data_IF_662872532969
#
_entry.id   IF_662872532969
#
_cell.length_a   1.000
_cell.length_b   1.000
_cell.length_c   1.000
_cell.angle_alpha   90.00
_cell.angle_beta   90.00
_cell.angle_gamma   90.00
#
_symmetry.space_group_name_H-M   'P 1'
#
loop_
_entity.id
_entity.type
_entity.pdbx_description
1 polymer ?
#
# COMPACT_ATOMS: atom_id res chain seq x y z
N UNK A 1 0.01 -17.29 8.30
CA UNK A 1 0.81 -17.43 6.78
C UNK A 1 0.64 -16.60 6.37
N UNK A 2 2.21 -16.40 5.72
CA UNK A 2 2.52 -14.97 5.67
C UNK A 2 1.98 -14.13 4.30
N UNK A 3 1.83 -13.20 4.77
CA UNK A 3 0.91 -12.17 3.52
C UNK A 3 1.48 -11.03 3.09
N UNK A 4 2.26 -11.53 1.74
CA UNK A 4 2.45 -10.87 0.81
C UNK A 4 1.43 -10.68 -0.53
N UNK A 5 1.52 -9.02 -1.04
CA UNK A 5 0.35 -8.80 -1.72
C UNK A 5 0.80 -6.80 -1.39
N UNK A 6 -0.50 -6.51 -1.63
CA UNK A 6 -0.79 -5.32 -1.94
C UNK A 6 -1.84 -4.17 -0.77
N UNK A 7 -1.83 -3.26 -1.00
CA UNK A 7 -3.20 -2.74 -0.19
C UNK A 7 -3.65 -1.16 -1.32
N UNK A 8 -4.73 -1.09 -1.59
CA UNK A 8 -5.21 -0.01 -2.22
C UNK A 8 -5.37 1.17 -1.04
N UNK A 9 -4.65 1.56 -0.43
CA UNK A 9 -4.52 2.73 0.53
C UNK A 9 -4.15 4.15 0.22
N UNK A 10 -3.91 4.17 -1.07
CA UNK A 10 -3.77 5.69 -1.57
C UNK A 10 -4.57 6.55 -1.52
N UNK A 11 -4.45 8.07 -1.44
CA UNK A 11 -5.52 8.98 -1.89
C UNK A 11 -5.59 8.98 -3.75
N UNK A 12 -6.98 9.51 -3.74
CA UNK A 12 -7.60 9.83 -5.09
C UNK A 12 -8.37 8.90 -6.14
N UNK A 13 -8.47 8.63 -7.24
CA UNK A 13 -9.49 7.78 -8.12
C UNK A 13 -9.93 7.23 -7.16
N UNK A 14 -11.03 6.39 -6.80
CA UNK A 14 -11.44 4.66 -6.79
C UNK A 14 -11.70 4.14 -7.42
N UNK A 15 -10.97 3.08 -7.34
CA UNK A 15 -11.18 1.45 -8.33
C UNK A 15 -12.35 1.13 -8.65
N UNK A 16 -12.59 1.07 -9.95
CA UNK A 16 -13.77 0.09 -10.51
C UNK A 16 -13.44 -1.31 -9.45
N UNK A 17 -14.81 -2.67 -9.60
CA UNK A 17 -14.02 -3.62 -9.14
C UNK A 17 -13.86 -4.48 -10.41
N UNK A 18 -13.57 -3.97 -11.62
CA UNK A 18 -13.01 -5.10 -12.88
C UNK A 18 -11.66 -4.64 -12.53
N UNK A 19 -10.96 -3.22 -12.24
CA UNK A 19 -9.87 -2.84 -12.04
C UNK A 19 -8.82 -3.12 -10.84
N UNK A 20 -10.23 -3.66 -10.18
CA UNK A 20 -9.71 -4.36 -8.54
C UNK A 20 -9.08 -6.05 -9.07
N UNK A 21 -9.98 -6.68 -10.19
CA UNK A 21 -9.97 -7.81 -10.50
C UNK A 21 -8.56 -8.17 -11.24
N UNK A 22 -8.48 -6.92 -11.84
CA UNK A 22 -6.97 -7.13 -13.01
C UNK A 22 -5.71 -7.25 -11.72
N UNK A 23 -5.64 -6.53 -10.79
CA UNK A 23 -4.70 -6.48 -9.87
C UNK A 23 -4.67 -8.08 -8.75
N UNK A 24 -5.83 -8.64 -9.04
CA UNK A 24 -6.27 -10.13 -8.52
C UNK A 24 -5.39 -11.07 -8.93
N UNK A 25 -5.11 -11.03 -10.77
CA UNK A 25 -4.61 -11.98 -11.92
C UNK A 25 -3.60 -11.90 -11.62
N UNK A 26 -2.86 -10.57 -11.29
CA UNK A 26 -1.60 -9.95 -11.13
C UNK A 26 -0.99 -10.37 -10.01
N UNK A 27 -1.89 -10.38 -9.12
CA UNK A 27 -1.42 -11.05 -7.93
C UNK A 27 -0.79 -12.66 -7.81
N UNK A 28 -1.74 -13.22 -8.61
CA UNK A 28 -1.84 -14.90 -8.68
C UNK A 28 -0.66 -14.84 -9.57
N UNK A 29 -0.56 -14.28 -10.44
CA UNK A 29 0.54 -14.57 -11.70
C UNK A 29 1.84 -14.28 -10.86
N UNK A 30 1.93 -13.50 -10.10
CA UNK A 30 3.04 -13.07 -9.24
C UNK A 30 3.92 -13.75 -8.13
N UNK A 31 3.02 -14.80 -7.53
CA UNK A 31 2.94 -15.65 -7.05
C UNK A 31 2.80 -15.07 -5.44
N UNK A 32 1.80 -13.75 -5.16
CA UNK A 32 1.34 -13.27 -4.24
C UNK A 32 0.18 -13.59 -3.63
N UNK A 33 -0.68 -13.18 -2.31
CA UNK A 33 -1.83 -14.15 -2.25
C UNK A 33 -2.10 -13.11 -1.21
N UNK A 34 -1.74 -11.71 -1.08
CA UNK A 34 -2.86 -10.85 -0.28
C UNK A 34 -3.53 -9.56 -0.76
N UNK A 35 -4.70 -8.99 -0.58
CA UNK A 35 -4.98 -7.67 -1.23
C UNK A 35 -6.06 -6.96 -0.15
N UNK A 36 -5.59 -6.08 0.90
CA UNK A 36 -5.83 -5.25 1.47
C UNK A 36 -6.89 -4.02 0.88
N UNK A 37 -8.13 -3.94 1.58
CA UNK A 37 -8.99 -3.06 0.64
C UNK A 37 -9.50 -2.51 1.93
N UNK A 38 -8.54 -0.91 1.45
CA UNK A 38 -8.21 0.36 2.72
C UNK A 38 -8.24 1.85 1.75
N UNK A 39 -9.02 2.03 0.34
CA UNK A 39 -8.92 2.92 -0.20
C UNK A 39 -9.37 4.42 0.59
N UNK A 40 -8.57 5.37 0.50
CA UNK A 40 -8.55 6.82 1.42
C UNK A 40 -10.09 7.57 0.93
N UNK A 41 -10.76 6.84 -0.35
CA UNK A 41 -11.73 7.77 -0.49
C UNK A 41 -12.86 7.04 -0.47
N UNK A 42 -13.01 6.08 -0.02
CA UNK A 42 -14.44 5.28 0.35
C UNK A 42 -15.11 5.78 2.01
N UNK A 43 -15.59 6.83 1.51
CA UNK A 43 -16.21 7.57 2.81
C UNK A 43 -16.83 6.16 3.83
N UNK A 44 -17.67 5.37 3.72
CA UNK A 44 -17.69 4.25 4.30
C UNK A 44 -17.40 2.83 5.01
N UNK A 45 -16.38 3.09 4.91
CA UNK A 45 -14.70 2.47 5.49
C UNK A 45 -13.90 3.35 6.24
N UNK A 46 -14.18 4.67 6.67
CA UNK A 46 -13.34 5.27 6.78
C UNK A 46 -14.28 6.85 7.59
N UNK A 47 -14.50 7.21 6.92
CA UNK A 47 -15.26 9.43 7.54
C UNK A 47 -17.02 9.02 7.84
N UNK A 48 -17.30 8.03 6.73
CA UNK A 48 -18.91 7.67 7.27
C UNK A 48 -19.11 6.45 7.31
N UNK A 49 -18.43 5.65 8.53
CA UNK A 49 -17.98 4.39 8.93
C UNK A 49 -20.21 3.56 9.51
N UNK A 50 -20.85 5.23 9.70
CA UNK A 50 -21.56 4.62 10.33
C UNK A 50 -22.73 4.85 9.22
N UNK A 51 -22.66 4.96 7.82
CA UNK A 51 -23.34 4.73 6.63
C UNK A 51 -22.99 3.79 6.20
N UNK A 52 -24.10 2.65 5.31
CA UNK A 52 -24.26 1.63 4.68
C UNK A 52 -23.51 1.70 3.12
N UNK A 53 -23.10 1.26 2.15
CA UNK A 53 -22.88 0.93 0.96
C UNK A 53 -24.42 1.11 0.43
N UNK A 54 -24.28 0.95 -1.17
CA UNK A 54 -25.10 0.96 -1.52
C UNK A 54 -25.45 -1.30 -1.61
N UNK A 55 -26.63 -1.34 -2.23
CA UNK A 55 -27.00 -2.69 -2.09
C UNK A 55 -26.25 -3.01 -3.62
N UNK A 56 -25.92 -2.04 -4.72
CA UNK A 56 -25.11 -2.95 -5.73
C UNK A 56 -23.90 -3.14 -5.73
N UNK A 57 -23.45 -2.00 -4.59
CA UNK A 57 -22.19 -2.17 -4.09
C UNK A 57 -21.80 -3.78 -3.51
N UNK A 58 -22.44 -3.89 -2.71
CA UNK A 58 -22.46 -4.96 -2.13
C UNK A 58 -22.72 -6.29 -2.55
N UNK A 59 -23.43 -6.33 -3.62
CA UNK A 59 -23.46 -7.20 -4.79
C UNK A 59 -21.65 -7.32 -5.60
N UNK A 60 -21.19 -5.96 -5.99
CA UNK A 60 -20.24 -6.30 -6.42
C UNK A 60 -19.49 -6.24 -5.78
N UNK A 61 -19.09 -6.23 -4.29
CA UNK A 61 -18.16 -6.59 -3.36
C UNK A 61 -18.17 -8.03 -3.04
N UNK A 62 -19.39 -8.86 -2.82
CA UNK A 62 -19.42 -10.02 -2.91
C UNK A 62 -19.09 -10.74 -4.23
N UNK A 63 -19.32 -10.55 -5.63
CA UNK A 63 -18.76 -11.42 -6.74
C UNK A 63 -17.15 -10.87 -6.10
N UNK A 64 -16.54 -9.77 -5.93
CA UNK A 64 -15.05 -9.70 -6.11
C UNK A 64 -14.72 -10.42 -5.17
N UNK A 65 -15.15 -10.84 -3.97
CA UNK A 65 -14.67 -10.95 -2.97
C UNK A 65 -14.63 -13.02 -2.94
N UNK A 66 -15.90 -13.30 -4.03
CA UNK A 66 -15.67 -14.82 -4.39
C UNK A 66 -14.82 -14.65 -5.68
N UNK A 67 -14.40 -13.81 -6.23
CA UNK A 67 -13.58 -13.94 -7.21
C UNK A 67 -11.88 -13.75 -6.26
N UNK A 68 -11.76 -13.44 -5.15
CA UNK A 68 -10.49 -13.48 -4.67
C UNK A 68 -10.41 -15.01 -4.19
N UNK A 69 -11.72 -15.52 -3.69
CA UNK A 69 -11.04 -17.01 -3.09
C UNK A 69 -11.19 -18.08 -4.00
N UNK A 70 -11.49 -17.89 -4.92
CA UNK A 70 -11.55 -18.55 -6.52
C UNK A 70 -10.20 -18.71 -7.02
N UNK A 71 -9.47 -17.54 -6.84
CA UNK A 71 -8.29 -17.32 -7.11
C UNK A 71 -6.70 -17.80 -5.99
N UNK A 72 -7.11 -17.77 -4.89
CA UNK A 72 -6.39 -18.13 -3.58
C UNK A 72 -6.01 -16.79 -3.20
N UNK A 73 -6.55 -15.84 -3.28
CA UNK A 73 -6.05 -14.28 -2.26
C UNK A 73 -6.73 -13.99 -1.51
N UNK A 74 -5.81 -13.64 -0.13
CA UNK A 74 -6.29 -13.32 0.72
C UNK A 74 -7.21 -11.98 0.76
N UNK A 75 -8.17 -11.66 0.99
CA UNK A 75 -9.31 -10.20 0.89
C UNK A 75 -9.08 -10.05 2.32
N UNK A 76 -8.37 -8.63 2.66
CA UNK A 76 -8.56 -8.41 3.87
C UNK A 76 -9.08 -6.59 3.84
N UNK A 77 -9.79 -5.74 4.97
CA UNK A 77 -10.37 -4.94 4.99
C UNK A 77 -9.97 -4.30 5.82
N UNK A 78 -9.55 -2.48 5.13
CA UNK A 78 -8.67 -1.65 6.54
C UNK A 78 -10.11 -0.97 6.57
N UNK A 79 -10.60 -0.75 8.00
CA UNK A 79 -11.58 -0.17 8.58
C UNK A 79 -10.67 1.63 10.02
N UNK A 80 -10.94 2.43 9.18
CA UNK A 80 -10.30 3.73 9.68
C UNK A 80 -11.42 4.10 10.60
N UNK A 81 -10.62 3.94 12.40
CA UNK A 81 -11.58 4.83 12.98
C UNK A 81 -11.33 6.22 13.85
N UNK A 82 -11.72 6.81 12.66
CA UNK A 82 -11.34 8.43 12.97
C UNK A 82 -11.92 8.77 13.92
N UNK A 83 -12.91 8.70 14.66
CA UNK A 83 -14.20 8.75 15.33
C UNK A 83 -13.98 8.04 16.71
N UNK A 84 -13.56 8.25 17.65
CA UNK A 84 -14.03 6.58 18.83
C UNK A 84 -15.57 6.81 19.06
N UNK A 85 -16.51 7.61 18.68
CA UNK A 85 -17.65 7.11 18.98
C UNK A 85 -18.38 6.43 17.92
N UNK A 86 -17.99 6.46 16.98
CA UNK A 86 -18.64 5.11 15.79
C UNK A 86 -17.54 3.77 15.73
N UNK A 87 -17.48 3.81 17.06
CA UNK A 87 -17.53 2.38 17.42
C UNK A 87 -18.20 1.26 17.22
N UNK A 88 -19.17 1.20 17.52
CA UNK A 88 -20.29 0.19 17.12
C UNK A 88 -20.66 0.20 16.01
N UNK A 89 -20.74 1.77 15.33
CA UNK A 89 -20.66 1.31 13.80
C UNK A 89 -19.54 0.25 12.84
N UNK A 90 -18.36 0.53 13.89
CA UNK A 90 -17.01 -0.52 13.19
C UNK A 90 -17.19 -1.58 13.60
N UNK A 91 -18.28 -2.11 14.94
CA UNK A 91 -18.25 -3.88 14.93
C UNK A 91 -19.66 -3.94 13.94
N UNK A 92 -20.50 -3.19 14.14
CA UNK A 92 -21.25 -3.56 12.47
C UNK A 92 -20.58 -3.56 10.96
N UNK A 93 -19.78 -3.35 10.79
CA UNK A 93 -18.77 -3.66 9.29
C UNK A 93 -18.07 -4.58 9.73
N UNK A 94 -17.60 -4.76 10.52
CA UNK A 94 -16.94 -5.92 10.86
C UNK A 94 -17.74 -7.29 10.21
N UNK A 95 -19.38 -6.65 11.13
CA UNK A 95 -19.91 -8.15 10.99
C UNK A 95 -20.53 -8.29 9.71
N UNK A 96 -20.52 -7.23 8.67
CA UNK A 96 -21.28 -6.89 7.48
C UNK A 96 -19.81 -7.41 6.40
N UNK A 97 -18.58 -7.52 7.08
CA UNK A 97 -17.72 -8.10 5.66
C UNK A 97 -17.31 -9.47 6.05
N UNK A 98 -17.67 -10.23 7.34
CA UNK A 98 -17.52 -11.33 7.77
C UNK A 98 -18.66 -12.30 6.70
N UNK A 99 -19.67 -11.44 6.56
CA UNK A 99 -20.42 -12.09 5.83
C UNK A 99 -20.30 -11.93 4.21
N UNK A 100 -19.39 -11.75 3.85
CA UNK A 100 -18.43 -12.21 2.81
C UNK A 100 -17.55 -13.05 2.91
N UNK A 101 -17.12 -13.84 4.21
CA UNK A 101 -16.22 -14.78 4.72
C UNK A 101 -15.13 -14.20 4.92
N UNK A 102 -15.10 -12.48 4.73
CA UNK A 102 -13.71 -12.40 4.86
C UNK A 102 -13.26 -12.63 6.52
N UNK A 103 -12.22 -12.38 6.59
CA UNK A 103 -11.28 -13.04 7.66
C UNK A 103 -10.08 -12.14 8.14
N UNK A 104 -9.71 -11.41 7.46
CA UNK A 104 -8.71 -10.57 7.62
C UNK A 104 -8.93 -8.79 7.63
N UNK A 105 -9.01 -8.16 9.21
CA UNK A 105 -9.16 -6.95 9.15
C UNK A 105 -8.02 -6.30 9.67
N UNK A 106 -7.81 -5.03 9.47
CA UNK A 106 -6.69 -4.16 9.83
C UNK A 106 -7.52 -2.43 9.91
N UNK A 107 -7.55 -2.31 11.68
CA UNK A 107 -7.62 -1.37 11.75
C UNK A 107 -6.95 -0.09 11.83
N UNK A 108 -7.49 0.72 11.18
CA UNK A 108 -6.49 1.95 10.80
C UNK A 108 -6.65 3.57 11.70
N UNK A 109 -5.80 3.73 12.33
CA UNK A 109 -5.37 5.28 12.77
C UNK A 109 -4.56 6.22 12.38
N UNK A 110 -4.21 5.89 11.02
CA UNK A 110 -3.19 6.71 10.31
C UNK A 110 -4.46 8.09 9.99
N UNK A 111 -3.05 9.00 9.93
CA UNK A 111 -3.83 10.62 8.88
C UNK A 111 -4.69 11.00 10.68
N UNK A 112 -4.86 11.01 11.57
CA UNK A 112 -5.50 11.84 12.40
C UNK A 112 -4.69 12.64 13.06
N UNK A 113 -5.15 14.21 12.72
CA UNK A 113 -4.33 15.27 13.41
C UNK A 113 -4.35 15.78 14.73
N UNK A 114 -5.27 15.44 15.28
CA UNK A 114 -5.56 15.64 17.00
C UNK A 114 -6.40 14.71 17.12
N UNK A 115 -6.40 15.10 19.16
CA UNK A 115 -7.77 13.92 19.65
C UNK A 115 -6.76 12.30 19.64
N UNK A 116 -5.94 12.08 19.50
CA UNK A 116 -5.20 10.86 19.05
C UNK A 116 -4.75 10.44 20.54
N UNK A 117 -4.91 9.28 21.18
CA UNK A 117 -4.19 8.65 22.13
C UNK A 117 -4.41 6.95 21.84
N UNK A 118 -3.15 6.51 22.75
CA UNK A 118 -2.61 5.46 22.80
C UNK A 118 -3.77 4.55 23.72
N UNK A 119 -3.57 4.46 24.60
CA UNK A 119 -5.14 4.04 25.64
C UNK A 119 -6.30 3.74 24.86
N UNK A 120 -6.55 4.65 24.28
CA UNK A 120 -7.79 4.62 23.69
C UNK A 120 -7.90 3.56 22.36
N UNK A 121 -7.00 3.63 21.30
CA UNK A 121 -6.69 2.58 20.48
C UNK A 121 -6.48 1.26 20.88
N UNK A 122 -5.49 1.16 22.04
CA UNK A 122 -5.40 0.34 22.57
C UNK A 122 -6.66 -0.97 22.99
N UNK A 123 -7.71 0.26 24.09
CA UNK A 123 -8.90 -0.58 24.63
C UNK A 123 -9.74 -0.65 23.20
N UNK A 124 -9.80 -0.25 22.13
CA UNK A 124 -10.45 -0.46 20.93
C UNK A 124 -10.09 -1.41 20.56
N UNK A 125 -8.85 -2.31 20.12
CA UNK A 125 -8.53 -2.93 19.81
C UNK A 125 -8.66 -4.17 20.63
N UNK A 126 -8.34 -4.26 22.15
CA UNK A 126 -8.68 -5.33 22.80
C UNK A 126 -9.85 -5.69 22.81
N UNK A 127 -10.89 -4.74 22.72
CA UNK A 127 -12.54 -5.10 23.05
C UNK A 127 -12.83 -5.78 21.10
N UNK A 128 -11.59 -5.56 19.94
CA UNK A 128 -12.64 -6.17 18.77
C UNK A 128 -11.49 -7.54 19.15
N UNK A 129 -11.13 -7.89 19.68
CA UNK A 129 -9.70 -9.34 20.15
C UNK A 129 -10.98 -10.16 20.62
N UNK A 130 -11.83 -9.35 21.60
CA UNK A 130 -12.24 -10.29 22.16
C UNK A 130 -13.69 -10.17 21.61
N UNK A 131 -14.30 -9.35 20.62
CA UNK A 131 -15.53 -9.31 20.36
C UNK A 131 -16.04 -10.23 18.98
N UNK A 132 -14.31 -10.58 18.37
CA UNK A 132 -14.42 -11.33 17.18
C UNK A 132 -12.87 -11.92 17.55
N UNK A 133 -13.21 -13.49 18.12
CA UNK A 133 -11.84 -14.00 18.38
C UNK A 133 -11.20 -14.94 17.27
N UNK A 134 -12.20 -15.07 15.70
CA UNK A 134 -12.24 -15.90 15.35
C UNK A 134 -11.63 -15.25 13.91
N UNK A 135 -11.48 -13.56 13.61
CA UNK A 135 -11.05 -12.77 12.91
C UNK A 135 -8.93 -12.44 12.78
N UNK A 136 -8.74 -12.19 12.03
CA UNK A 136 -7.25 -11.55 11.89
C UNK A 136 -7.45 -10.47 12.12
N UNK A 137 -6.73 -9.99 13.34
CA UNK A 137 -6.41 -8.54 13.73
C UNK A 137 -5.16 -7.47 13.32
N UNK A 138 -5.22 -6.55 12.01
CA UNK A 138 -3.75 -5.92 12.31
C UNK A 138 -3.93 -4.09 12.69
N UNK A 139 -3.50 -3.89 13.63
CA UNK A 139 -3.04 -2.42 13.66
C UNK A 139 -2.26 -1.52 12.67
N UNK A 140 -3.16 -0.11 12.19
CA UNK A 140 -1.92 0.84 12.04
C UNK A 140 -2.73 1.43 13.42
N UNK A 141 -1.23 1.95 13.64
CA UNK A 141 -0.62 2.85 14.93
C UNK A 141 -1.09 4.68 14.05
N UNK A 142 -1.31 5.32 14.79
CA UNK A 142 -1.40 7.14 14.39
C UNK A 142 0.10 7.31 14.32
N UNK A 143 1.33 6.96 14.69
CA UNK A 143 2.31 7.19 14.85
C UNK A 143 3.28 5.58 13.87
N UNK A 144 2.68 5.64 12.44
CA UNK A 144 3.29 4.40 12.05
C UNK A 144 4.52 5.22 10.88
N UNK A 145 5.85 5.83 11.40
CA UNK A 145 7.23 5.61 10.87
C UNK A 145 8.04 6.94 11.50
N UNK A 146 9.19 6.59 11.51
CA UNK A 146 10.28 7.21 12.52
C UNK A 146 10.13 8.75 12.54
N UNK A 147 10.27 9.29 11.25
CA UNK A 147 9.67 10.75 11.19
C UNK A 147 8.41 10.97 11.73
N UNK A 148 7.37 10.53 11.95
CA UNK A 148 6.58 10.97 12.99
C UNK A 148 6.37 10.88 14.49
N UNK A 149 7.11 10.05 14.45
CA UNK A 149 7.47 10.04 16.06
C UNK A 149 7.68 11.31 17.00
N UNK A 150 9.18 12.25 16.06
CA UNK A 150 8.75 13.92 16.72
C UNK A 150 8.22 14.63 15.83
N UNK A 151 7.28 14.76 15.19
CA UNK A 151 6.48 15.60 14.43
C UNK A 151 6.10 16.49 15.46
N UNK A 152 5.43 16.42 16.70
CA UNK A 152 5.10 17.18 17.76
C UNK A 152 5.19 16.59 19.01
N UNK A 153 4.98 16.58 20.37
CA UNK A 153 5.18 16.41 21.36
C UNK A 153 3.66 15.52 21.88
N UNK A 154 2.61 15.28 21.28
CA UNK A 154 1.71 14.59 21.52
C UNK A 154 2.11 13.31 20.53
N UNK A 155 2.47 13.13 19.34
CA UNK A 155 3.25 12.03 18.68
C UNK A 155 4.63 11.27 19.75
N UNK A 156 5.44 11.88 19.99
CA UNK A 156 5.93 11.67 20.66
C UNK A 156 5.70 10.57 22.07
N UNK A 157 4.64 11.49 22.82
CA UNK A 157 4.21 10.48 23.81
C UNK A 157 3.53 9.52 23.55
N UNK A 158 2.65 9.44 22.42
CA UNK A 158 1.71 8.36 21.72
C UNK A 158 2.48 7.69 21.26
N UNK A 159 4.06 7.05 20.60
CA UNK A 159 4.88 6.73 20.44
C UNK A 159 5.68 5.80 21.97
N UNK A 160 5.38 6.77 22.57
CA UNK A 160 6.45 6.37 24.04
C UNK A 160 5.70 5.28 24.72
N UNK A 161 4.13 5.63 24.66
CA UNK A 161 2.82 4.83 25.39
C UNK A 161 2.97 3.24 24.77
N UNK A 162 2.70 3.56 23.14
CA UNK A 162 2.95 2.67 22.40
C UNK A 162 3.50 1.23 22.46
N UNK A 163 4.61 1.49 22.50
CA UNK A 163 6.42 1.46 22.80
C UNK A 163 5.81 0.36 24.15
N UNK A 164 6.05 1.13 25.16
CA UNK A 164 6.15 0.82 26.56
C UNK A 164 4.82 -0.62 26.67
N UNK A 165 3.88 0.19 26.55
CA UNK A 165 2.33 -0.71 26.57
C UNK A 165 1.19 -1.60 25.13
N UNK A 166 2.35 -1.68 24.96
CA UNK A 166 1.67 -2.68 23.44
C UNK A 166 1.18 -3.71 23.16
N UNK A 167 0.12 -4.18 23.09
CA UNK A 167 -0.74 -5.31 22.69
C UNK A 167 0.55 -6.27 22.45
N UNK A 168 0.42 -7.46 23.18
CA UNK A 168 1.14 -8.65 22.64
C UNK A 168 0.28 -9.52 21.48
N UNK A 169 1.16 -9.86 20.78
CA UNK A 169 1.07 -10.68 19.66
C UNK A 169 0.11 -9.92 18.35
N UNK A 170 -0.10 -8.66 18.79
CA UNK A 170 -0.66 -7.47 17.63
C UNK A 170 -0.04 -7.82 16.71
N UNK A 171 -0.60 -8.06 15.44
CA UNK A 171 0.28 -7.22 14.06
C UNK A 171 0.45 -5.71 14.31
N UNK A 172 1.05 -5.10 13.96
CA UNK A 172 0.74 -3.53 13.63
C UNK A 172 1.62 -3.19 12.09
N UNK A 173 1.37 -2.43 11.61
CA UNK A 173 1.49 -1.42 10.55
C UNK A 173 3.25 -0.52 10.63
N UNK A 174 4.05 -0.66 9.94
CA UNK A 174 5.15 0.10 9.73
C UNK A 174 6.01 0.72 8.49
N UNK A 175 5.98 1.98 7.99
CA UNK A 175 6.34 2.40 7.12
C UNK A 175 7.82 2.52 6.87
N UNK A 176 8.32 2.59 7.97
CA UNK A 176 9.93 2.75 7.80
C UNK A 176 10.40 3.87 8.78
N UNK A 177 11.46 4.61 8.02
CA UNK A 177 12.15 5.68 8.87
C UNK A 177 10.89 6.67 8.16
N UNK A 178 10.44 6.54 6.98
CA UNK A 178 9.43 7.79 6.55
C UNK A 178 8.21 7.29 6.02
N UNK A 179 6.86 7.81 6.01
CA UNK A 179 6.07 7.90 5.28
C UNK A 179 6.10 7.17 3.86
N UNK A 180 7.28 7.58 3.31
CA UNK A 180 7.70 7.01 2.02
C UNK A 180 8.99 7.21 2.32
N UNK A 181 9.47 5.83 2.40
CA UNK A 181 10.99 5.26 2.56
C UNK A 181 11.41 4.64 1.11
N UNK A 182 12.79 5.54 0.87
CA UNK A 182 13.81 4.76 -0.01
C UNK A 182 14.59 4.00 0.10
N UNK A 183 14.22 3.33 1.67
CA UNK A 183 15.23 2.35 1.71
C UNK A 183 14.71 1.57 2.98
N UNK A 184 14.45 0.26 2.98
CA UNK A 184 13.55 -0.81 3.68
C UNK A 184 14.70 -1.86 4.21
N UNK A 185 15.33 -2.05 5.50
CA UNK A 185 16.27 -2.80 5.38
C UNK A 185 16.22 -3.24 7.30
N UNK A 186 16.70 -4.05 7.90
CA UNK A 186 16.68 -4.51 9.50
C UNK A 186 16.96 -2.87 9.70
N UNK A 187 17.53 -1.82 9.44
CA UNK A 187 17.84 -0.48 10.23
C UNK A 187 16.38 0.46 10.39
N UNK A 188 15.57 -0.22 9.79
CA UNK A 188 13.92 0.91 9.48
C UNK A 188 13.29 0.16 10.42
N UNK A 189 13.54 -0.02 11.41
CA UNK A 189 13.05 -0.92 12.74
C UNK A 189 13.72 -0.04 13.55
N UNK A 190 14.97 0.60 13.87
CA UNK A 190 15.63 1.00 15.28
C UNK A 190 14.33 1.22 16.14
N UNK A 191 13.66 1.99 16.17
CA UNK A 191 12.85 2.98 17.20
C UNK A 191 11.66 2.05 17.72
N UNK A 192 11.40 0.33 17.16
CA UNK A 192 11.00 -0.18 17.38
C UNK A 192 11.41 -1.39 18.32
N UNK A 193 11.35 -2.51 19.01
CA UNK A 193 12.07 -3.14 20.12
C UNK A 193 12.01 -4.68 18.57
N UNK A 194 13.45 -4.81 19.30
CA UNK A 194 13.49 -5.79 18.08
C UNK A 194 12.92 -6.92 17.83
N UNK A 195 12.76 -7.44 19.22
CA UNK A 195 12.20 -8.66 19.63
C UNK A 195 11.01 -9.16 19.53
N UNK A 196 10.31 -8.37 18.38
CA UNK A 196 9.23 -8.26 17.40
C UNK A 196 8.57 -8.15 15.71
N UNK A 197 10.11 -8.21 15.37
CA UNK A 197 10.40 -8.24 13.98
C UNK A 197 9.35 -8.77 13.22
N UNK A 198 8.39 -9.70 13.35
CA UNK A 198 7.76 -10.51 12.95
C UNK A 198 6.21 -10.45 12.76
N UNK A 199 6.01 -9.68 14.12
CA UNK A 199 4.64 -8.47 14.15
C UNK A 199 4.94 -7.32 13.51
N UNK A 200 5.87 -6.64 13.06
CA UNK A 200 5.75 -5.51 12.30
C UNK A 200 5.48 -6.10 10.49
N UNK A 201 4.30 -5.43 10.59
CA UNK A 201 3.75 -5.56 9.45
C UNK A 201 4.35 -4.33 8.23
N UNK A 202 4.62 -4.46 7.07
CA UNK A 202 4.97 -3.20 6.08
C UNK A 202 4.38 -2.85 4.77
N UNK A 203 3.78 -1.45 5.08
CA UNK A 203 2.99 -0.79 4.59
C UNK A 203 4.13 -0.03 3.53
N UNK A 204 4.53 -0.53 2.26
CA UNK A 204 5.41 0.23 1.78
C UNK A 204 4.51 1.00 0.70
N UNK A 205 4.82 2.52 1.35
CA UNK A 205 4.58 3.60 0.29
C UNK A 205 5.63 4.20 -1.20
N UNK A 206 6.92 3.33 -0.96
CA UNK A 206 7.96 3.61 -2.18
C UNK A 206 6.63 4.33 -3.30
N UNK A 207 5.86 3.53 -3.85
CA UNK A 207 5.74 3.81 -5.21
C UNK A 207 4.58 4.87 -5.28
N UNK A 208 4.07 5.06 -4.38
CA UNK A 208 2.75 5.74 -4.05
C UNK A 208 3.01 7.60 -5.29
N UNK A 209 1.90 7.67 -5.79
CA UNK A 209 1.86 8.80 -6.74
C UNK A 209 0.64 10.21 -6.15
N UNK A 210 -0.04 9.68 -4.91
CA UNK A 210 -1.26 10.64 -4.47
C UNK A 210 -0.91 11.96 -4.15
N UNK A 211 0.61 12.08 -3.73
CA UNK A 211 1.07 13.54 -3.32
C UNK A 211 1.31 14.45 -4.91
N UNK A 212 0.97 14.44 -5.95
CA UNK A 212 1.13 14.61 -7.07
C UNK A 212 2.69 14.40 -7.83
N UNK A 213 3.46 13.56 -7.66
CA UNK A 213 4.46 14.22 -7.36
C UNK A 213 5.75 14.27 -8.90
N UNK A 214 6.33 15.19 -8.87
CA UNK A 214 6.80 15.38 -10.54
C UNK A 214 7.69 14.16 -11.83
N UNK A 215 7.81 13.60 -10.32
CA UNK A 215 8.48 11.95 -11.24
C UNK A 215 7.93 10.65 -10.19
N UNK A 216 8.13 9.57 -11.36
CA UNK A 216 7.57 8.43 -10.04
C UNK A 216 8.99 7.28 -9.48
N UNK A 217 8.64 6.78 -8.18
CA UNK A 217 9.25 5.99 -8.33
C UNK A 217 9.43 4.49 -8.61
N UNK A 218 10.53 4.44 -9.97
CA UNK A 218 10.25 3.11 -10.72
C UNK A 218 11.66 1.87 -10.78
N UNK A 219 11.67 1.65 -10.11
CA UNK A 219 12.42 0.30 -9.72
C UNK A 219 12.77 -0.86 -9.56
N UNK A 220 13.45 -2.16 -9.36
CA UNK A 220 13.55 -3.21 -9.38
C UNK A 220 13.08 -4.00 -8.06
N UNK A 221 12.58 -2.77 -7.24
CA UNK A 221 12.77 -2.51 -5.89
C UNK A 221 14.03 -2.36 -5.35
N UNK A 222 14.95 -1.41 -5.60
CA UNK A 222 16.29 -1.46 -5.07
C UNK A 222 16.19 -0.30 -3.87
N UNK A 223 15.03 0.01 -3.39
CA UNK A 223 14.74 0.44 -1.95
C UNK A 223 14.50 -0.73 -1.20
N UNK A 224 14.37 -2.17 -1.28
CA UNK A 224 14.11 -3.12 -0.34
C UNK A 224 14.86 -4.00 -0.36
N UNK A 225 15.71 -3.78 0.86
CA UNK A 225 16.50 -5.53 0.92
C UNK A 225 15.92 -6.52 1.14
N UNK A 226 16.47 -7.85 0.39
CA UNK A 226 15.79 -9.10 0.17
C UNK A 226 15.26 -10.25 2.02
N UNK A 227 16.18 -9.75 2.18
CA UNK A 227 16.71 -10.39 3.97
C UNK A 227 15.51 -10.07 5.04
N UNK A 228 15.50 -8.69 4.61
CA UNK A 228 14.36 -7.62 5.62
C UNK A 228 12.76 -8.34 4.98
N UNK A 229 12.43 -8.21 3.75
CA UNK A 229 11.54 -8.76 2.86
C UNK A 229 11.12 -9.94 3.69
N UNK A 230 12.21 -10.98 3.82
CA UNK A 230 11.66 -12.45 4.01
C UNK A 230 11.74 -12.80 5.65
N UNK A 231 12.18 -11.90 6.44
CA UNK A 231 12.00 -11.97 8.07
C UNK A 231 10.33 -11.61 8.68
N UNK A 232 9.42 -10.65 7.46
CA UNK A 232 8.45 -10.30 7.68
C UNK A 232 6.92 -11.41 7.76
N UNK A 233 6.48 -11.36 8.44
CA UNK A 233 5.08 -12.10 8.10
C UNK A 233 3.91 -11.33 7.38
N UNK A 234 4.16 -9.76 7.47
CA UNK A 234 3.02 -9.31 5.82
C UNK A 234 3.88 -7.90 5.52
N UNK A 235 3.77 -8.15 4.13
CA UNK A 235 4.61 -6.93 3.07
C UNK A 235 3.47 -6.49 2.20
N UNK A 236 3.27 -5.34 2.42
CA UNK A 236 2.24 -4.84 1.67
C UNK A 236 2.69 -4.09 0.43
N UNK A 237 2.51 -3.85 -0.40
CA UNK A 237 3.22 -2.69 -1.43
C UNK A 237 1.94 -1.80 -1.71
N UNK A 238 1.93 -0.71 -1.40
CA UNK A 238 0.71 0.42 -1.47
C UNK A 238 0.76 0.82 -2.92
N UNK A 239 0.17 0.99 -3.50
CA UNK A 239 -0.33 1.42 -5.02
C UNK A 239 -0.41 2.92 -5.57
N UNK A 240 -0.51 3.13 -7.25
CA UNK A 240 -0.55 4.46 -7.28
C UNK A 240 -2.01 5.19 -7.79
N UNK A 241 -2.63 3.97 -7.70
CA UNK A 241 -4.09 4.15 -8.30
C UNK A 241 -4.13 3.92 -9.61
N UNK A 242 -3.34 3.68 -10.25
CA UNK A 242 -2.46 3.62 -12.30
C UNK A 242 -2.94 2.08 -12.29
N UNK A 243 -4.13 1.42 -12.90
CA UNK A 243 -4.14 -0.01 -12.96
C UNK A 243 -3.13 -0.46 -13.89
N UNK A 244 -2.79 -0.06 -15.27
CA UNK A 244 -1.14 -0.49 -15.69
C UNK A 244 -0.25 -0.48 -14.91
N UNK A 245 0.40 0.32 -14.31
CA UNK A 245 1.34 0.32 -13.79
C UNK A 245 1.45 0.06 -12.50
N UNK A 246 0.17 -0.28 -11.51
CA UNK A 246 0.33 -0.99 -10.76
C UNK A 246 0.20 -2.55 -10.91
N UNK A 247 -0.70 -3.62 -12.17
CA UNK A 247 -0.11 -4.06 -12.44
C UNK A 247 1.57 -4.69 -12.77
N UNK A 248 2.29 -3.67 -13.52
CA UNK A 248 4.10 -3.13 -13.79
C UNK A 248 4.60 -3.85 -12.27
N UNK A 249 3.50 -3.15 -11.05
CA UNK A 249 4.45 -3.07 -9.48
C UNK A 249 4.44 -4.01 -9.00
N UNK A 250 2.87 -4.85 -9.34
CA UNK A 250 2.90 -6.16 -8.69
C UNK A 250 3.60 -6.90 -9.50
N UNK A 251 4.08 -6.88 -10.52
CA UNK A 251 5.39 -8.37 -10.97
C UNK A 251 6.29 -7.50 -11.06
N UNK A 252 6.87 -6.66 -10.50
CA UNK A 252 8.20 -6.01 -10.48
C UNK A 252 8.44 -6.67 -8.32
N UNK A 253 7.36 -6.77 -7.42
CA UNK A 253 7.30 -7.40 -6.67
C UNK A 253 7.43 -8.81 -6.37
N UNK A 254 6.72 -8.99 -7.03
CA UNK A 254 6.36 -11.05 -7.48
C UNK A 254 7.88 -11.67 -7.88
N UNK A 255 8.45 -10.78 -8.85
CA UNK A 255 9.82 -11.00 -9.42
C UNK A 255 10.94 -11.16 -8.30
N UNK A 256 11.11 -9.83 -7.44
CA UNK A 256 11.99 -9.75 -6.40
C UNK A 256 11.96 -10.60 -5.26
N UNK A 257 10.37 -10.68 -4.53
CA UNK A 257 10.27 -12.13 -3.81
C UNK A 257 10.89 -12.80 -4.21
N UNK A 258 10.31 -14.04 -5.20
CA UNK A 258 10.97 -14.92 -5.90
C UNK A 258 12.51 -15.34 -5.95
N UNK A 259 12.96 -14.11 -6.29
CA UNK A 259 14.52 -14.14 -6.87
C UNK A 259 14.47 -14.19 -8.16
N UNK A 260 13.52 -14.31 -8.74
CA UNK A 260 13.56 -14.38 -10.56
C UNK A 260 14.94 -14.01 -11.44
N UNK A 261 15.40 -15.01 -12.08
CA UNK A 261 16.36 -14.00 -13.26
C UNK A 261 15.68 -13.50 -14.14
N UNK A 262 14.17 -12.73 -14.32
CA UNK A 262 13.60 -11.67 -15.32
C UNK A 262 14.27 -10.50 -14.97
N UNK A 263 14.98 -9.44 -16.08
CA UNK A 263 15.36 -8.05 -15.43
C UNK A 263 14.72 -7.26 -15.48
N UNK A 264 15.04 -6.37 -14.56
CA UNK A 264 14.20 -4.96 -14.72
C UNK A 264 13.43 -4.33 -16.63
N UNK A 265 14.42 -4.79 -17.02
CA UNK A 265 13.67 -4.16 -18.99
C UNK A 265 13.11 -5.67 -19.38
N UNK A 266 12.90 -6.45 -19.01
CA UNK A 266 12.22 -7.97 -19.86
C UNK A 266 10.79 -7.36 -19.19
N UNK A 267 10.45 -7.38 -17.84
CA UNK A 267 9.32 -6.87 -17.21
C UNK A 267 8.94 -5.76 -17.34
N UNK A 268 9.28 -4.31 -17.81
CA UNK A 268 8.95 -3.14 -18.55
C UNK A 268 8.32 -3.63 -19.72
N UNK A 269 9.59 -4.32 -20.80
CA UNK A 269 8.83 -4.23 -21.85
C UNK A 269 7.58 -5.28 -21.97
N UNK A 270 7.47 -6.56 -21.30
CA UNK A 270 6.32 -7.23 -21.04
C UNK A 270 4.59 -6.69 -20.65
N UNK A 271 5.28 -5.42 -19.96
CA UNK A 271 3.77 -4.53 -19.69
C UNK A 271 3.96 -3.25 -20.32
N UNK A 272 4.71 -3.54 -21.37
CA UNK A 272 4.12 -2.71 -22.75
C UNK A 272 4.71 -1.22 -22.47
N UNK A 273 5.69 -1.17 -21.92
CA UNK A 273 6.88 -0.16 -21.96
C UNK A 273 7.66 0.56 -23.27
N UNK A 274 7.54 0.78 -24.06
CA UNK A 274 8.43 1.08 -25.27
C UNK A 274 9.98 0.94 -24.86
N UNK A 275 10.53 0.18 -26.02
CA UNK A 275 11.55 -0.18 -26.10
C UNK A 275 12.58 0.87 -25.96
N UNK A 276 12.62 1.79 -26.77
CA UNK A 276 13.26 3.36 -27.11
C UNK A 276 12.90 4.07 -25.64
N UNK A 277 12.17 3.76 -25.05
CA UNK A 277 11.83 4.41 -23.42
C UNK A 277 13.30 3.36 -22.69
N UNK A 278 13.49 2.33 -22.40
CA UNK A 278 13.74 1.50 -21.55
C UNK A 278 15.52 2.45 -21.16
N UNK A 279 16.52 2.51 -22.14
CA UNK A 279 17.24 3.35 -21.77
C UNK A 279 17.36 4.78 -20.89
N UNK A 280 16.26 4.92 -20.49
CA UNK A 280 15.93 6.90 -19.52
C UNK A 280 15.06 6.63 -18.69
N UNK A 281 14.32 5.35 -18.42
CA UNK A 281 13.58 4.81 -17.30
C UNK A 281 14.46 5.36 -16.12
N UNK A 282 15.42 5.07 -15.68
CA UNK A 282 16.17 5.94 -14.93
C UNK A 282 15.97 7.27 -14.26
N UNK A 283 15.54 7.96 -15.33
CA UNK A 283 15.17 9.72 -15.63
C UNK A 283 14.03 9.75 -14.12
N UNK A 284 12.70 8.92 -14.16
CA UNK A 284 11.89 8.38 -13.08
C UNK A 284 11.99 8.64 -12.34
N UNK A 285 13.50 8.26 -11.21
CA UNK A 285 13.65 8.13 -9.69
C UNK A 285 13.50 9.40 -9.43
N UNK A 286 13.64 9.74 -8.76
CA UNK A 286 13.23 11.54 -8.04
C UNK A 286 14.73 11.43 -7.26
N UNK A 287 15.27 10.77 -7.06
CA UNK A 287 16.69 10.91 -6.48
C UNK A 287 17.66 11.09 -7.86
N UNK A 288 17.37 10.91 -9.12
CA UNK A 288 18.41 11.10 -10.30
C UNK A 288 18.21 12.73 -9.95
N UNK A 289 19.31 13.56 -10.29
CA UNK A 289 19.34 15.29 -10.12
C UNK A 289 20.28 15.71 -11.43
N UNK A 290 19.62 14.94 -12.32
CA UNK A 290 20.09 15.06 -13.65
C UNK A 290 19.68 16.39 -14.76
N UNK A 291 20.57 16.95 -15.47
CA UNK A 291 20.30 17.39 -16.22
C UNK A 291 19.89 17.18 -18.11
N UNK A 292 18.84 16.93 -18.27
CA UNK A 292 18.81 16.33 -19.25
C UNK A 292 19.00 16.84 -20.27
N UNK A 293 19.58 16.50 -21.27
CA UNK A 293 20.31 17.17 -22.68
C UNK A 293 19.33 17.26 -23.80
N UNK A 294 19.35 18.54 -24.69
CA UNK A 294 18.19 18.48 -25.60
C UNK A 294 18.30 17.15 -26.43
N UNK A 295 19.21 16.49 -26.95
CA UNK A 295 18.86 15.61 -27.84
C UNK A 295 18.16 14.08 -27.09
N UNK A 296 18.13 13.81 -25.63
CA UNK A 296 17.12 13.04 -24.69
C UNK A 296 15.84 13.66 -24.65
N UNK A 297 16.14 15.04 -24.46
CA UNK A 297 14.76 15.72 -24.33
C UNK A 297 14.00 15.42 -25.73
N UNK A 298 14.36 15.46 -26.83
CA UNK A 298 13.81 15.27 -28.46
C UNK A 298 13.54 13.82 -28.84
N UNK A 299 14.13 12.78 -27.85
CA UNK A 299 13.85 11.56 -28.16
C UNK A 299 12.82 11.04 -26.74
N UNK A 300 12.64 11.70 -25.95
CA UNK A 300 11.52 11.66 -25.15
C UNK A 300 10.41 11.76 -25.58
N UNK A 301 10.41 13.14 -26.33
CA UNK A 301 9.07 13.42 -27.24
C UNK A 301 8.85 12.59 -28.35
N UNK A 302 9.74 12.39 -29.20
CA UNK A 302 9.30 11.38 -30.16
C UNK A 302 8.42 10.14 -29.85
N UNK A 303 8.99 9.61 -28.63
CA UNK A 303 8.57 8.68 -27.91
C UNK A 303 6.99 8.85 -27.32
N UNK A 304 7.36 9.97 -26.77
CA UNK A 304 5.91 10.10 -26.18
C UNK A 304 4.66 10.40 -26.72
N UNK A 305 5.04 10.59 -28.01
CA UNK A 305 3.93 10.73 -29.42
C UNK A 305 3.66 10.20 -30.28
N UNK A 306 4.53 8.90 -30.38
CA UNK A 306 4.47 7.46 -31.43
C UNK A 306 4.49 6.22 -30.46
N UNK A 307 4.40 6.02 -29.06
CA UNK A 307 3.87 5.07 -28.16
C UNK A 307 2.61 5.15 -28.31
N UNK A 308 1.99 4.02 -28.93
CA UNK A 308 0.25 3.88 -28.78
C UNK A 308 0.16 2.51 -27.80
N UNK A 309 0.25 2.89 -26.56
CA UNK A 309 -0.17 2.24 -25.42
C UNK A 309 -0.89 2.49 -24.16
N UNK A 310 -1.96 2.07 -23.55
CA UNK A 310 -2.94 2.33 -22.52
C UNK A 310 -1.98 2.78 -21.02
N UNK A 311 -0.44 2.10 -21.70
CA UNK A 311 0.46 2.53 -19.74
C UNK A 311 0.75 3.87 -20.27
N UNK A 312 0.98 4.15 -21.77
CA UNK A 312 1.50 5.88 -22.06
C UNK A 312 0.25 6.75 -21.46
N UNK A 313 -1.07 6.37 -21.66
CA UNK A 313 -1.75 7.32 -20.71
C UNK A 313 -1.83 8.03 -19.45
N UNK A 314 -1.15 6.42 -19.00
CA UNK A 314 -1.21 6.97 -17.36
C UNK A 314 0.77 7.72 -16.99
N UNK A 315 1.25 7.66 -17.99
CA UNK A 315 2.99 8.08 -17.71
C UNK A 315 2.79 9.20 -18.48
N UNK A 316 1.80 9.63 -19.30
CA UNK A 316 2.17 11.02 -19.65
C UNK A 316 2.32 12.22 -18.95
N UNK A 317 1.82 12.43 -17.88
CA UNK A 317 2.38 13.72 -17.07
C UNK A 317 3.61 13.60 -16.72
N UNK A 318 4.52 12.46 -16.35
CA UNK A 318 5.71 12.11 -16.32
C UNK A 318 6.62 12.36 -17.42
N UNK A 319 6.41 11.46 -18.17
CA UNK A 319 6.81 12.07 -19.32
C UNK A 319 7.00 13.51 -19.76
N UNK A 320 6.02 14.14 -19.61
CA UNK A 320 5.94 15.44 -19.89
C UNK A 320 6.66 16.36 -19.22
N UNK A 321 7.14 15.71 -17.72
CA UNK A 321 7.49 16.42 -16.74
C UNK A 321 9.30 16.22 -16.86
N UNK A 322 9.68 15.38 -17.20
CA UNK A 322 11.03 14.98 -17.83
C UNK A 322 11.57 15.64 -19.25
N UNK A 323 10.73 16.34 -19.87
CA UNK A 323 11.13 17.06 -21.23
C UNK A 323 11.07 18.38 -20.38
N UNK A 324 10.52 18.98 -19.49
CA UNK A 324 10.41 20.37 -18.89
C UNK A 324 11.63 20.60 -17.60
N UNK A 325 12.42 19.31 -17.40
CA UNK A 325 13.01 19.43 -15.97
C UNK A 325 14.43 20.17 -16.63
N UNK A 326 15.18 20.93 -15.88
CA UNK A 326 16.13 21.83 -16.03
C UNK A 326 17.33 21.58 -14.75
#
# INVERSE_FOLDING_TARGET
MKRFGIVEGFYGKLLSFDERKIFCDALKSSELNFYLYAPKEDPFIRTHIDLEHTKEWLNDFEDFASFTEELGINLGIGLSLINTNDFENLKTKIRQFKGFKIKYFSILFDDIDSNFDYQNQKRVMTDLMDSFPEINLDYCPTVYSSELINKNIEHANYFSQFTKDRIKDLNFFWTGEKVISTSLNKNSETDLDEENSSLISIWDNYFTTDSCPKKMNLTLMKHLDHSYLMSKDCYLVNLTGMPRTDSLIIDLFGNFKAKSDSSFEDILLKHGVDERLIPYVYLFDPSQKIKVDSDTKDKIHKIMFTWFHPLKNEWYPYLHNLKNWE
#
